data_IF_864520963967
#
_entry.id   IF_864520963967
#
_cell.length_a   1.000
_cell.length_b   1.000
_cell.length_c   1.000
_cell.angle_alpha   90.00
_cell.angle_beta   90.00
_cell.angle_gamma   90.00
#
_symmetry.space_group_name_H-M   'P 1'
#
loop_
_entity.id
_entity.type
_entity.pdbx_description
1 polymer ?
#
# COMPACT_ATOMS: atom_id res chain seq x y z
N UNK A 1 37.91 -39.66 -4.68
CA UNK A 1 36.95 -39.09 -3.70
C UNK A 1 36.06 -37.82 -3.84
N UNK A 2 35.45 -37.10 -4.58
CA UNK A 2 35.26 -35.61 -4.59
C UNK A 2 34.56 -35.60 -3.73
N UNK A 3 34.80 -34.17 -2.99
CA UNK A 3 34.37 -33.60 -1.53
C UNK A 3 33.01 -32.50 -2.16
N UNK A 4 32.23 -32.98 -1.77
CA UNK A 4 31.02 -31.77 -2.21
C UNK A 4 31.08 -30.71 -1.10
N UNK A 5 31.44 -29.06 -1.87
CA UNK A 5 31.15 -28.06 -1.57
C UNK A 5 29.86 -27.71 -0.93
N UNK A 6 29.08 -27.72 0.01
CA UNK A 6 27.71 -27.47 -0.07
C UNK A 6 27.80 -26.21 0.25
N UNK A 7 27.02 -25.07 -0.52
CA UNK A 7 26.20 -24.33 -0.38
C UNK A 7 26.52 -22.88 1.15
N UNK A 8 27.00 -22.66 1.15
CA UNK A 8 27.42 -21.12 2.12
C UNK A 8 26.37 -20.52 1.73
N UNK A 9 25.45 -20.12 0.78
CA UNK A 9 24.93 -19.11 0.35
C UNK A 9 23.35 -19.15 0.92
N UNK A 10 23.01 -20.35 0.84
CA UNK A 10 21.32 -20.23 1.76
C UNK A 10 21.27 -19.89 3.17
N UNK A 11 22.08 -20.15 3.70
CA UNK A 11 22.30 -19.46 5.36
C UNK A 11 22.52 -17.76 5.64
N UNK A 12 23.21 -17.35 4.71
CA UNK A 12 23.49 -16.16 4.35
C UNK A 12 22.23 -15.20 4.03
N UNK A 13 21.82 -15.18 2.85
CA UNK A 13 21.09 -14.83 2.55
C UNK A 13 19.51 -14.52 3.15
N UNK A 14 18.89 -15.85 4.15
CA UNK A 14 18.09 -15.99 5.16
C UNK A 14 18.28 -15.38 6.08
N UNK A 15 19.58 -14.95 6.54
CA UNK A 15 19.64 -14.11 8.02
C UNK A 15 19.33 -12.57 7.61
N UNK A 16 19.72 -12.51 6.09
CA UNK A 16 19.87 -10.88 5.58
C UNK A 16 18.63 -10.51 5.61
N UNK A 17 17.23 -11.26 4.59
CA UNK A 17 16.36 -11.44 4.84
C UNK A 17 15.16 -11.16 6.46
N UNK A 18 15.95 -11.84 7.06
CA UNK A 18 15.37 -11.63 8.65
C UNK A 18 16.17 -10.47 9.17
N UNK A 19 16.78 -10.52 9.23
CA UNK A 19 17.49 -8.72 9.21
C UNK A 19 16.59 -7.83 8.33
N UNK A 20 16.34 -7.68 7.15
CA UNK A 20 16.04 -7.16 6.61
C UNK A 20 14.56 -6.29 6.74
N UNK A 21 13.46 -7.80 7.46
CA UNK A 21 12.18 -7.58 7.97
C UNK A 21 12.43 -7.09 9.31
N UNK A 22 13.47 -7.33 10.12
CA UNK A 22 13.35 -6.36 11.52
C UNK A 22 13.33 -5.00 11.23
N UNK A 23 14.46 -4.42 10.05
CA UNK A 23 14.54 -3.35 10.06
C UNK A 23 13.23 -2.40 9.69
N UNK A 24 12.43 -3.25 8.77
CA UNK A 24 11.12 -2.82 8.37
C UNK A 24 10.56 -2.24 9.31
N UNK A 25 10.51 -3.39 10.36
CA UNK A 25 9.55 -3.55 11.49
C UNK A 25 9.79 -2.12 12.24
N UNK A 26 10.92 -2.12 12.92
CA UNK A 26 11.51 -1.49 13.69
C UNK A 26 11.15 0.07 13.00
N UNK A 27 11.52 0.56 11.82
CA UNK A 27 11.20 1.44 10.91
C UNK A 27 9.59 1.83 10.75
N UNK A 28 8.37 1.35 10.95
CA UNK A 28 7.30 1.27 11.05
C UNK A 28 6.77 1.61 12.42
N UNK A 29 7.65 0.83 13.51
CA UNK A 29 6.81 1.32 14.49
C UNK A 29 6.91 2.60 14.92
N UNK A 30 8.74 2.80 15.05
CA UNK A 30 9.66 3.99 15.29
C UNK A 30 8.64 5.03 14.30
N UNK A 31 8.36 4.81 13.16
CA UNK A 31 7.29 5.90 12.22
C UNK A 31 6.17 6.35 13.24
N UNK A 32 5.09 5.16 13.49
CA UNK A 32 3.80 5.68 14.09
C UNK A 32 4.33 6.05 15.64
N UNK A 33 5.67 6.19 16.54
CA UNK A 33 5.89 6.09 17.87
C UNK A 33 5.92 7.74 17.59
N UNK A 34 7.05 8.18 16.95
CA UNK A 34 8.19 9.76 16.69
C UNK A 34 7.42 10.14 15.86
N UNK A 35 7.01 9.74 14.53
CA UNK A 35 6.61 10.23 13.36
C UNK A 35 8.03 10.19 12.29
N UNK A 36 7.88 11.12 11.42
CA UNK A 36 9.03 11.13 10.40
C UNK A 36 10.06 12.35 10.90
N UNK A 37 9.59 13.38 11.33
CA UNK A 37 10.48 14.38 12.35
C UNK A 37 11.24 13.67 13.15
N UNK A 38 10.88 12.85 14.10
CA UNK A 38 11.41 12.27 15.15
C UNK A 38 12.19 11.30 14.75
N UNK A 39 12.11 10.59 13.68
CA UNK A 39 12.70 9.53 12.83
C UNK A 39 14.32 9.73 12.53
N UNK A 40 15.14 8.24 13.35
CA UNK A 40 16.44 9.04 13.33
C UNK A 40 16.88 7.12 12.40
N UNK A 41 17.92 7.09 12.03
CA UNK A 41 18.71 5.66 11.45
C UNK A 41 19.36 5.06 12.69
N UNK A 42 19.70 5.72 13.65
CA UNK A 42 19.89 5.57 15.08
C UNK A 42 19.29 4.56 16.02
N UNK A 43 17.50 5.11 16.06
CA UNK A 43 16.50 5.17 16.67
C UNK A 43 16.22 3.64 16.01
N UNK A 44 16.22 3.56 14.68
CA UNK A 44 15.84 2.45 14.09
C UNK A 44 16.73 1.10 14.30
N UNK A 45 18.02 1.48 14.44
CA UNK A 45 19.24 0.11 14.37
C UNK A 45 18.90 0.28 15.77
N UNK A 46 18.79 0.83 16.82
CA UNK A 46 18.53 0.60 18.24
C UNK A 46 17.45 -0.56 18.44
N UNK A 47 16.29 0.11 17.89
CA UNK A 47 15.08 -0.92 18.07
C UNK A 47 15.25 -2.10 17.48
N UNK A 48 15.64 -2.19 16.13
CA UNK A 48 16.18 -3.62 15.83
C UNK A 48 17.44 -4.22 16.05
N UNK A 49 17.91 -3.75 17.44
CA UNK A 49 18.82 -4.72 18.26
C UNK A 49 19.77 -4.96 17.04
N UNK A 50 20.37 -3.72 16.00
CA UNK A 50 21.37 -4.37 14.92
C UNK A 50 22.26 -2.82 15.33
N UNK A 51 23.65 -2.95 14.53
CA UNK A 51 24.54 -1.75 14.67
C UNK A 51 23.94 -0.95 12.79
N UNK A 52 24.24 0.81 13.46
CA UNK A 52 24.16 1.40 12.05
C UNK A 52 24.73 1.37 10.63
N UNK A 53 25.99 0.02 10.84
CA UNK A 53 26.54 -0.05 9.36
C UNK A 53 25.91 -1.24 8.96
N UNK A 54 24.90 -1.90 9.55
CA UNK A 54 23.67 -2.53 8.92
C UNK A 54 23.21 -1.60 8.00
N UNK A 55 22.63 -0.78 7.95
CA UNK A 55 20.87 0.21 7.68
C UNK A 55 21.94 0.72 6.49
N UNK A 56 22.89 1.38 6.82
CA UNK A 56 23.75 2.45 5.88
C UNK A 56 24.45 1.62 5.14
N UNK A 57 24.68 0.75 4.94
CA UNK A 57 24.58 -0.61 3.55
C UNK A 57 23.77 -1.14 3.06
N UNK A 58 22.68 -0.53 3.26
CA UNK A 58 21.25 -0.93 2.39
C UNK A 58 20.61 0.52 2.02
N UNK A 59 20.74 1.17 2.63
CA UNK A 59 19.65 2.79 2.32
C UNK A 59 20.30 3.92 2.91
N UNK A 60 21.01 4.90 1.97
CA UNK A 60 21.99 6.08 1.96
C UNK A 60 21.22 7.47 3.23
N UNK A 61 19.69 6.96 3.01
CA UNK A 61 18.74 7.86 3.74
C UNK A 61 17.85 7.25 4.58
N UNK A 62 17.19 8.33 5.38
CA UNK A 62 15.78 7.82 6.50
C UNK A 62 14.72 7.84 5.13
N UNK A 63 14.71 8.26 4.27
CA UNK A 63 13.62 8.42 2.87
C UNK A 63 13.22 6.91 2.68
N UNK A 64 14.50 6.62 1.85
CA UNK A 64 14.57 5.58 1.16
C UNK A 64 14.42 4.11 2.59
N UNK A 65 14.58 4.15 3.69
CA UNK A 65 14.23 2.97 4.27
C UNK A 65 12.84 2.96 4.82
N UNK A 66 12.56 4.18 4.91
CA UNK A 66 10.68 4.72 5.40
C UNK A 66 10.06 3.81 4.07
N UNK A 67 10.42 4.50 2.94
CA UNK A 67 9.74 4.20 1.29
C UNK A 67 10.05 2.41 1.54
N UNK A 68 10.83 2.17 1.54
CA UNK A 68 11.08 0.39 1.40
C UNK A 68 10.27 -0.11 2.68
N UNK A 69 9.94 0.07 3.65
CA UNK A 69 9.54 -0.35 4.80
C UNK A 69 7.88 -0.27 4.54
N UNK A 70 7.29 0.90 4.02
CA UNK A 70 6.18 1.00 3.82
C UNK A 70 5.63 0.30 2.49
N UNK A 71 6.18 0.22 1.28
CA UNK A 71 6.15 -1.10 0.28
C UNK A 71 6.46 -2.44 0.77
N UNK A 72 7.62 -3.18 1.88
CA UNK A 72 7.12 -4.11 2.27
C UNK A 72 5.85 -4.20 3.34
N UNK A 73 5.38 -3.17 4.11
CA UNK A 73 4.34 -3.48 4.65
C UNK A 73 2.85 -3.20 3.92
N UNK A 74 2.70 -3.10 2.91
CA UNK A 74 1.79 -2.89 1.45
C UNK A 74 0.97 -4.48 1.78
N UNK A 75 0.13 -4.66 1.81
CA UNK A 75 -1.29 -5.97 2.06
C UNK A 75 -0.53 -5.89 0.09
N UNK A 76 -0.75 -7.33 -0.51
CA UNK A 76 -0.42 -7.86 -2.12
C UNK A 76 -1.80 -7.42 -2.08
N UNK A 77 -1.75 -6.81 -3.74
CA UNK A 77 -2.91 -6.14 -3.93
C UNK A 77 -3.83 -7.82 -4.60
N UNK A 78 -5.35 -7.60 -4.44
CA UNK A 78 -6.39 -8.40 -4.11
C UNK A 78 -6.19 -9.06 -5.99
N UNK A 79 -6.60 -10.23 -5.71
CA UNK A 79 -6.40 -10.95 -6.86
C UNK A 79 -8.23 -10.62 -8.01
N UNK A 80 -7.84 -10.30 -8.94
CA UNK A 80 -9.03 -10.06 -9.75
C UNK A 80 -9.89 -10.88 -10.86
N UNK A 81 -11.04 -11.65 -10.61
CA UNK A 81 -10.82 -12.77 -11.20
C UNK A 81 -11.75 -12.55 -12.62
N UNK A 82 -11.17 -12.97 -13.66
CA UNK A 82 -11.33 -13.02 -14.92
C UNK A 82 -13.05 -13.45 -15.06
N UNK A 83 -14.11 -12.90 -15.85
CA UNK A 83 -15.22 -13.59 -15.53
C UNK A 83 -16.18 -12.91 -14.60
N UNK A 84 -15.62 -12.28 -13.69
CA UNK A 84 -16.52 -11.34 -12.98
C UNK A 84 -16.41 -9.95 -13.30
N UNK A 85 -18.27 -8.93 -12.99
CA UNK A 85 -18.15 -7.61 -13.58
C UNK A 85 -17.82 -6.97 -13.04
N UNK A 86 -16.87 -5.78 -13.73
CA UNK A 86 -16.03 -4.54 -13.63
C UNK A 86 -16.59 -4.41 -11.85
N UNK A 87 -17.94 -4.35 -11.67
CA UNK A 87 -18.29 -3.48 -10.41
C UNK A 87 -18.21 -4.35 -9.25
N UNK A 88 -18.29 -5.70 -9.16
CA UNK A 88 -17.93 -6.95 -8.30
C UNK A 88 -16.03 -7.18 -7.72
N UNK A 89 -15.07 -6.73 -8.44
CA UNK A 89 -13.96 -6.57 -8.98
C UNK A 89 -13.59 -5.05 -8.30
N UNK A 90 -14.44 -4.21 -8.62
CA UNK A 90 -14.05 -2.76 -7.73
C UNK A 90 -14.36 -2.74 -6.50
N UNK A 91 -15.31 -3.62 -6.17
CA UNK A 91 -15.76 -3.84 -4.54
C UNK A 91 -14.89 -4.66 -3.86
N UNK A 92 -14.42 -5.46 -5.06
CA UNK A 92 -12.90 -6.40 -4.23
C UNK A 92 -11.70 -5.21 -3.61
N UNK A 93 -11.46 -3.94 -4.87
CA UNK A 93 -10.11 -3.74 -4.39
C UNK A 93 -10.50 -2.42 -3.40
N UNK A 94 -11.95 -2.26 -3.09
CA UNK A 94 -12.76 -1.41 -2.47
C UNK A 94 -12.66 -1.64 -1.03
N UNK A 95 -12.96 -3.10 -0.65
CA UNK A 95 -12.84 -3.93 0.56
C UNK A 95 -11.73 -3.99 1.13
N UNK A 96 -10.64 -4.51 0.12
CA UNK A 96 -8.80 -4.43 0.60
C UNK A 96 -8.26 -3.05 1.15
N UNK A 97 -9.11 -1.78 -0.11
CA UNK A 97 -8.57 -0.33 0.55
C UNK A 97 -9.39 -0.01 2.38
N UNK A 98 -10.58 -0.54 2.40
CA UNK A 98 -10.82 -0.60 3.97
C UNK A 98 -10.39 -1.04 4.81
N UNK A 99 -9.82 -2.39 4.56
CA UNK A 99 -8.79 -3.06 5.50
C UNK A 99 -7.29 -2.68 6.01
N UNK A 100 -7.10 -1.85 5.00
CA UNK A 100 -5.84 -1.17 5.30
C UNK A 100 -6.16 0.25 6.01
N UNK A 101 -7.51 0.92 5.85
CA UNK A 101 -7.56 1.87 6.85
C UNK A 101 -8.54 1.56 8.18
N UNK A 102 -8.75 0.33 8.36
CA UNK A 102 -9.17 -0.21 9.45
C UNK A 102 -8.09 -1.03 10.37
N UNK A 103 -6.89 -0.63 9.96
CA UNK A 103 -5.23 -1.48 10.51
C UNK A 103 -5.59 -2.83 10.52
N UNK A 104 -6.11 -3.55 9.94
CA UNK A 104 -5.97 -5.24 9.43
C UNK A 104 -4.84 -5.34 8.65
N UNK A 105 -3.86 -4.80 8.59
CA UNK A 105 -2.51 -5.14 8.03
C UNK A 105 -1.31 -4.43 8.62
N UNK A 106 -0.41 -4.99 8.18
CA UNK A 106 0.80 -4.60 8.70
C UNK A 106 0.95 -3.12 7.80
N UNK A 107 0.18 -1.96 7.04
CA UNK A 107 0.49 -1.10 6.44
C UNK A 107 0.30 0.23 7.87
N UNK A 108 1.11 0.94 7.80
CA UNK A 108 0.90 1.90 8.65
C UNK A 108 -0.48 2.72 8.75
N UNK A 109 -1.51 2.77 9.61
CA UNK A 109 -2.77 3.67 9.74
C UNK A 109 -2.48 5.37 9.56
N UNK A 110 -3.54 5.42 8.37
CA UNK A 110 -3.92 6.81 7.89
C UNK A 110 -3.57 8.22 9.02
N UNK A 111 -2.86 8.50 9.91
CA UNK A 111 -2.49 9.01 10.73
C UNK A 111 -1.02 9.24 10.32
N UNK A 112 -0.25 8.09 10.20
CA UNK A 112 1.43 7.97 10.16
C UNK A 112 1.44 8.86 8.58
N UNK A 113 0.77 8.17 7.51
CA UNK A 113 0.60 8.37 6.21
C UNK A 113 0.39 10.31 5.72
N UNK A 114 -0.50 10.72 7.17
CA UNK A 114 -1.11 12.20 6.75
C UNK A 114 0.84 12.99 7.25
N UNK A 115 0.79 12.70 8.31
CA UNK A 115 2.51 13.21 8.47
C UNK A 115 3.54 12.91 7.55
N UNK A 116 3.21 11.97 6.94
CA UNK A 116 4.05 11.93 5.48
C UNK A 116 4.20 12.68 4.65
N UNK A 117 3.11 13.16 4.21
CA UNK A 117 2.42 14.12 2.80
C UNK A 117 2.62 15.70 3.71
N UNK A 118 3.48 15.83 4.75
CA UNK A 118 4.05 17.40 4.81
C UNK A 118 5.70 17.21 4.22
N UNK A 119 5.98 16.53 3.89
CA UNK A 119 7.72 15.64 3.32
C UNK A 119 7.27 15.85 1.64
N UNK A 120 7.88 17.13 0.99
CA UNK A 120 7.60 16.97 -0.16
C UNK A 120 8.12 15.49 -1.33
N UNK A 121 9.23 15.09 -0.50
CA UNK A 121 10.09 13.80 -1.28
C UNK A 121 9.30 12.71 -0.45
N UNK A 122 8.78 12.62 0.17
CA UNK A 122 7.93 11.31 1.17
C UNK A 122 6.65 11.13 0.14
N UNK A 123 5.89 12.58 -0.41
CA UNK A 123 4.71 12.65 -1.10
C UNK A 123 4.89 11.89 -2.32
N UNK A 124 5.62 12.36 -3.19
CA UNK A 124 6.09 11.70 -4.26
C UNK A 124 6.44 10.39 -4.56
N UNK A 125 7.49 9.91 -3.00
CA UNK A 125 7.35 8.37 -3.68
C UNK A 125 5.93 7.75 -3.13
N UNK A 126 5.78 8.19 -2.11
CA UNK A 126 4.26 7.80 -1.62
C UNK A 126 3.13 7.90 -3.08
N UNK A 127 2.86 8.92 -3.39
CA UNK A 127 2.13 8.78 -4.99
C UNK A 127 2.91 7.63 -5.81
N UNK A 128 4.06 7.46 -6.26
CA UNK A 128 4.41 6.75 -7.30
C UNK A 128 4.41 5.10 -6.74
N UNK A 129 5.13 4.72 -5.14
CA UNK A 129 5.21 3.21 -5.27
C UNK A 129 3.31 2.66 -4.75
N UNK A 130 2.97 4.00 -3.95
CA UNK A 130 1.95 3.02 -3.46
C UNK A 130 0.23 3.48 -3.64
N UNK A 131 0.27 4.47 -4.18
CA UNK A 131 -0.89 5.14 -4.82
C UNK A 131 -1.11 4.23 -6.17
N UNK A 132 -0.10 5.17 -6.59
CA UNK A 132 0.00 4.88 -8.19
C UNK A 132 -0.12 3.50 -8.53
N UNK A 133 0.22 2.30 -8.14
CA UNK A 133 0.24 0.91 -8.68
C UNK A 133 -1.43 0.58 -8.64
N UNK A 134 -2.24 1.06 -7.28
CA UNK A 134 -3.28 0.37 -7.03
C UNK A 134 -4.50 1.32 -7.75
N UNK A 135 -4.63 2.94 -7.73
CA UNK A 135 -5.01 3.71 -8.86
C UNK A 135 -5.30 3.13 -10.08
N UNK A 136 -4.30 2.28 -10.53
CA UNK A 136 -3.85 1.48 -11.97
C UNK A 136 -4.55 0.11 -11.72
N UNK A 137 -4.63 -0.58 -10.52
CA UNK A 137 -5.87 -1.57 -10.80
C UNK A 137 -7.04 -0.96 -10.85
N UNK A 138 -7.67 -0.18 -10.30
CA UNK A 138 -8.84 0.61 -10.34
C UNK A 138 -9.09 1.13 -11.91
N UNK A 139 -8.23 1.59 -12.46
CA UNK A 139 -8.39 1.95 -14.03
C UNK A 139 -8.43 0.89 -15.11
N UNK A 140 -7.83 -0.61 -14.50
CA UNK A 140 -8.05 -1.87 -15.70
C UNK A 140 -9.27 -2.45 -15.42
N UNK A 141 -10.01 -2.40 -14.21
CA UNK A 141 -11.28 -2.62 -13.74
C UNK A 141 -12.72 -1.73 -14.59
N UNK A 142 -12.11 -0.55 -14.15
CA UNK A 142 -12.90 0.39 -15.30
C UNK A 142 -13.20 0.36 -16.69
N UNK A 143 -11.57 0.05 -17.36
CA UNK A 143 -11.44 -0.32 -18.55
C UNK A 143 -11.71 -1.54 -18.84
N UNK A 144 -11.95 -2.44 -18.17
CA UNK A 144 -13.17 -3.81 -18.26
C UNK A 144 -14.38 -3.73 -18.46
N UNK A 145 -14.93 -2.40 -17.72
CA UNK A 145 -15.89 -2.21 -17.73
C UNK A 145 -16.45 -1.67 -19.01
N UNK A 146 -15.60 -0.66 -19.76
CA UNK A 146 -16.00 0.04 -21.05
C UNK A 146 -15.81 -1.40 -21.87
N UNK A 147 -15.33 -2.12 -21.86
CA UNK A 147 -15.46 -3.64 -23.05
C UNK A 147 -16.90 -4.17 -22.70
N UNK A 148 -17.14 -4.39 -21.56
CA UNK A 148 -18.40 -4.84 -21.22
C UNK A 148 -19.26 -4.29 -21.68
N UNK A 149 -19.00 -2.56 -21.92
CA UNK A 149 -20.20 -1.78 -22.03
C UNK A 149 -21.37 -1.34 -21.42
N UNK A 150 -20.87 -1.04 -19.89
CA UNK A 150 -20.99 -0.39 -18.48
C UNK A 150 -20.72 0.55 -18.41
N UNK A 151 -19.82 1.00 -18.94
CA UNK A 151 -19.01 2.91 -19.01
C UNK A 151 -18.84 2.88 -20.55
N UNK A 152 -18.87 4.39 -20.88
CA UNK A 152 -18.82 5.32 -22.03
C UNK A 152 -17.20 5.08 -22.05
N UNK A 153 -16.35 5.12 -23.06
CA UNK A 153 -15.12 5.23 -23.19
C UNK A 153 -14.60 6.77 -22.97
N UNK A 154 -15.47 7.75 -22.85
CA UNK A 154 -14.83 8.65 -22.31
C UNK A 154 -15.16 9.50 -21.29
N UNK A 155 -15.41 8.25 -20.29
CA UNK A 155 -16.07 8.39 -18.80
C UNK A 155 -14.56 8.31 -17.95
N UNK A 156 -13.39 7.11 -18.43
CA UNK A 156 -12.02 6.49 -17.63
C UNK A 156 -11.29 7.69 -18.34
N UNK A 157 -10.74 8.60 -17.28
CA UNK A 157 -9.68 9.43 -16.79
C UNK A 157 -9.25 9.02 -15.29
N UNK A 158 -7.87 9.97 -15.32
CA UNK A 158 -6.86 9.70 -13.57
C UNK A 158 -7.77 10.25 -12.55
N UNK A 159 -8.50 10.75 -12.68
CA UNK A 159 -9.94 10.89 -11.72
C UNK A 159 -10.69 9.93 -11.32
N UNK A 160 -11.40 9.63 -12.24
CA UNK A 160 -12.10 8.56 -12.21
C UNK A 160 -12.27 7.56 -11.45
N UNK A 161 -10.46 6.87 -11.92
CA UNK A 161 -10.23 6.20 -10.86
C UNK A 161 -10.08 6.57 -9.73
N UNK A 162 -9.78 7.66 -9.33
CA UNK A 162 -9.44 8.43 -7.59
C UNK A 162 -10.93 8.27 -7.13
N UNK A 163 -12.55 8.31 -8.08
CA UNK A 163 -13.09 8.73 -7.03
C UNK A 163 -13.99 7.76 -5.95
N UNK A 164 -13.56 6.41 -6.15
CA UNK A 164 -14.39 5.55 -5.00
C UNK A 164 -13.02 5.80 -3.93
N UNK A 165 -11.64 5.30 -4.19
CA UNK A 165 -10.69 5.27 -2.67
C UNK A 165 -10.98 6.78 -2.58
N UNK A 166 -11.24 8.00 -2.61
CA UNK A 166 -11.18 9.64 -2.47
C UNK A 166 -12.33 9.37 -1.66
N UNK A 167 -13.91 8.81 -2.14
CA UNK A 167 -14.86 8.90 -1.00
C UNK A 167 -14.98 7.91 0.40
N UNK A 168 -13.94 6.99 0.13
CA UNK A 168 -13.25 5.90 0.92
C UNK A 168 -12.68 6.99 2.42
N UNK A 169 -11.77 7.68 1.76
CA UNK A 169 -10.97 8.13 2.70
C UNK A 169 -11.23 8.99 3.50
N UNK A 170 -12.17 10.20 2.71
CA UNK A 170 -12.88 11.28 3.00
C UNK A 170 -14.25 10.66 3.76
N UNK A 171 -14.97 9.51 3.93
CA UNK A 171 -15.93 8.39 5.06
C UNK A 171 -15.06 8.56 6.18
N UNK A 172 -13.85 8.10 6.26
CA UNK A 172 -13.20 7.55 6.91
C UNK A 172 -12.13 9.02 8.09
N UNK A 173 -12.23 9.39 7.53
CA UNK A 173 -11.58 10.67 7.98
C UNK A 173 -12.74 12.07 8.66
N UNK A 174 -14.46 11.45 8.25
CA UNK A 174 -15.23 12.04 9.16
C UNK A 174 -15.57 11.11 10.62
N UNK A 175 -15.21 9.48 10.09
CA UNK A 175 -16.08 8.86 10.86
C UNK A 175 -15.53 8.27 11.59
N UNK A 176 -13.87 8.19 10.95
CA UNK A 176 -13.01 7.33 11.92
C UNK A 176 -13.26 5.55 11.83
N UNK A 177 -14.09 5.40 10.95
CA UNK A 177 -14.54 4.20 10.49
C UNK A 177 -14.53 3.99 9.06
N UNK A 178 -13.81 2.93 8.27
CA UNK A 178 -14.25 2.38 6.96
C UNK A 178 -15.94 2.45 6.78
N UNK A 179 -16.34 2.57 4.93
CA UNK A 179 -17.53 2.15 4.78
C UNK A 179 -18.01 1.01 4.99
N UNK A 180 -18.93 0.36 5.46
CA UNK A 180 -19.78 -0.59 5.66
C UNK A 180 -19.88 -1.30 4.05
N UNK A 181 -20.04 -2.51 3.59
CA UNK A 181 -20.34 -3.11 2.69
C UNK A 181 -21.44 -2.21 1.85
N UNK A 182 -22.52 -1.68 2.17
CA UNK A 182 -23.87 -1.37 1.53
C UNK A 182 -23.37 -0.16 1.14
N UNK A 183 -22.33 0.95 1.77
CA UNK A 183 -22.17 2.11 1.18
C UNK A 183 -20.68 1.87 0.09
N UNK A 184 -19.90 0.72 0.43
CA UNK A 184 -19.14 0.39 -1.28
C UNK A 184 -19.63 0.20 -1.95
N UNK A 185 -21.04 -0.37 -1.82
CA UNK A 185 -21.86 -0.87 -2.76
C UNK A 185 -22.30 0.80 -3.89
N UNK A 186 -22.45 1.08 -3.05
CA UNK A 186 -23.10 2.75 -3.27
C UNK A 186 -22.00 3.50 -3.69
N UNK A 187 -20.90 3.31 -3.70
CA UNK A 187 -19.77 4.14 -3.89
C UNK A 187 -19.29 3.47 -5.28
N UNK A 188 -19.48 2.00 -4.91
CA UNK A 188 -19.48 1.64 -6.85
C UNK A 188 -20.56 1.59 -7.90
N UNK A 189 -21.71 1.85 -7.24
CA UNK A 189 -22.53 2.74 -8.28
C UNK A 189 -22.60 4.29 -8.90
N UNK A 190 -21.77 4.55 -7.80
CA UNK A 190 -21.22 5.89 -8.38
C UNK A 190 -20.27 5.61 -9.89
N UNK A 191 -19.11 5.42 -9.17
CA UNK A 191 -18.14 5.29 -10.42
C UNK A 191 -18.55 4.38 -11.35
N UNK A 192 -19.28 2.93 -11.40
CA UNK A 192 -19.99 2.19 -12.47
C UNK A 192 -21.27 2.69 -12.44
N UNK A 193 -21.79 3.18 -13.12
CA UNK A 193 -23.71 3.35 -12.54
C UNK A 193 -24.63 1.68 -12.98
N UNK A 194 -25.46 1.63 -12.30
CA UNK A 194 -26.33 0.19 -12.64
C UNK A 194 -26.53 1.02 -14.48
N UNK A 195 -26.78 -0.34 -15.06
CA UNK A 195 -27.45 -0.25 -16.39
C UNK A 195 -29.15 -0.08 -15.86
N UNK A 196 -29.62 1.03 -16.75
CA UNK A 196 -30.85 1.42 -16.51
C UNK A 196 -31.50 0.03 -16.96
N UNK A 197 -32.94 -0.24 -16.30
CA UNK A 197 -33.91 -1.42 -16.63
C UNK A 197 -34.64 -0.53 -17.84
#
# INVERSE_FOLDING_TARGET
MPQCTGTAGGRSRRRGEVLERALYEATLAELTEVGYGGLTMEGIAARAHTGKAALYRRWDTKCELVHAALVFALPPAPELRAGRSARANLLTLFVAHCDVLAGKTCFPGLRVIQQLMHEPEMREIFAHAVVGPRLSLVESVLRSAIDDGDLDPGTVNEFTASIGPALINHHFLLTGEPPYRRQLELIVDTVIPPRGR
#
